data_IF_509387724672
#
_entry.id   IF_509387724672
#
_cell.length_a   1.000
_cell.length_b   1.000
_cell.length_c   1.000
_cell.angle_alpha   90.00
_cell.angle_beta   90.00
_cell.angle_gamma   90.00
#
_symmetry.space_group_name_H-M   'P 1'
#
loop_
_entity.id
_entity.type
_entity.pdbx_description
1 polymer ?
#
# COMPACT_ATOMS: atom_id res chain seq x y z
N UNK A 1 -32.91 4.64 13.60
CA UNK A 1 -31.36 4.84 13.54
C UNK A 1 -31.70 4.29 11.81
N UNK A 2 -30.60 4.89 11.24
CA UNK A 2 -30.41 4.54 9.44
C UNK A 2 -29.63 2.77 9.54
N UNK A 3 -29.95 2.57 8.47
CA UNK A 3 -29.63 1.44 8.03
C UNK A 3 -28.44 1.57 7.14
N UNK A 4 -27.35 1.54 7.07
CA UNK A 4 -25.71 0.92 5.68
C UNK A 4 -25.98 -0.79 5.32
N UNK A 5 -25.63 -0.26 3.82
CA UNK A 5 -25.30 -2.22 3.92
C UNK A 5 -23.26 -2.23 3.69
N UNK A 6 -23.29 -3.37 4.54
CA UNK A 6 -21.97 -4.00 4.88
C UNK A 6 -21.87 -5.27 4.21
N UNK A 7 -20.66 -5.03 3.37
CA UNK A 7 -20.46 -6.72 2.82
C UNK A 7 -19.90 -7.37 3.48
N UNK A 8 -18.50 -7.00 4.21
CA UNK A 8 -18.42 -8.13 4.99
C UNK A 8 -17.13 -7.41 6.07
N UNK A 9 -16.54 -8.01 6.95
CA UNK A 9 -14.91 -7.56 7.83
C UNK A 9 -14.24 -8.27 6.98
N UNK A 10 -12.97 -7.83 6.94
CA UNK A 10 -11.63 -8.39 6.88
C UNK A 10 -10.66 -7.84 7.89
N UNK A 11 -10.17 -9.39 8.80
CA UNK A 11 -9.73 -9.70 9.71
C UNK A 11 -8.01 -9.90 9.14
N UNK A 12 -7.03 -9.45 9.91
CA UNK A 12 -5.57 -9.86 9.15
C UNK A 12 -5.16 -10.76 10.11
N UNK A 13 -4.38 -11.47 9.68
CA UNK A 13 -3.88 -12.81 10.15
C UNK A 13 -1.99 -12.31 10.82
N UNK A 14 -1.35 -10.98 10.63
CA UNK A 14 -0.57 -10.46 10.72
C UNK A 14 -0.28 -9.76 11.97
N UNK A 15 -1.40 -8.87 12.57
CA UNK A 15 -1.56 -7.92 13.47
C UNK A 15 -2.89 -7.87 13.66
N UNK A 16 -3.26 -8.02 15.02
CA UNK A 16 -4.67 -7.70 15.55
C UNK A 16 -5.34 -6.82 14.62
N UNK A 17 -6.36 -6.54 13.54
CA UNK A 17 -7.03 -5.33 12.71
C UNK A 17 -7.98 -5.65 12.10
N UNK A 18 -9.03 -5.08 12.08
CA UNK A 18 -9.75 -4.85 10.97
C UNK A 18 -10.61 -4.00 9.79
N UNK A 19 -11.50 -4.52 8.86
CA UNK A 19 -11.26 -3.49 8.07
C UNK A 19 -13.17 -3.57 8.06
N UNK A 20 -13.75 -2.53 8.17
CA UNK A 20 -15.74 -2.45 7.62
C UNK A 20 -15.30 -2.31 6.05
N UNK A 21 -16.07 -3.44 5.25
CA UNK A 21 -16.16 -2.83 3.98
C UNK A 21 -18.06 -2.46 3.76
N UNK A 22 -18.37 -1.31 3.70
CA UNK A 22 -19.56 -0.34 3.26
C UNK A 22 -19.62 -0.62 2.24
N UNK A 23 -20.62 -0.37 2.22
CA UNK A 23 -21.51 -0.21 0.29
C UNK A 23 -22.21 1.34 0.38
N UNK A 24 -21.99 1.38 -1.64
CA UNK A 24 -22.93 2.79 -1.66
C UNK A 24 -21.56 3.77 -2.03
N UNK A 25 -21.69 4.33 -3.20
CA UNK A 25 -20.42 5.54 -3.11
C UNK A 25 -21.32 7.08 -4.31
N UNK A 26 -21.03 8.43 -4.05
CA UNK A 26 -21.70 8.92 -4.10
C UNK A 26 -20.38 9.46 -6.01
N UNK A 27 -19.44 8.45 -5.67
CA UNK A 27 -18.53 8.78 -7.18
C UNK A 27 -19.02 7.71 -8.03
N UNK A 28 -18.72 7.61 -9.67
CA UNK A 28 -18.78 6.91 -10.63
C UNK A 28 -17.41 6.47 -11.35
N UNK A 29 -16.43 6.27 -10.45
CA UNK A 29 -15.23 6.29 -11.04
C UNK A 29 -14.94 5.07 -12.04
N UNK A 30 -14.35 5.51 -12.99
CA UNK A 30 -14.18 4.88 -14.14
C UNK A 30 -13.12 3.80 -14.37
N UNK A 31 -12.27 4.00 -13.40
CA UNK A 31 -11.58 3.00 -12.90
C UNK A 31 -11.89 2.24 -11.80
N UNK A 32 -13.22 2.54 -11.11
CA UNK A 32 -13.18 1.49 -9.49
C UNK A 32 -13.27 0.54 -9.89
N UNK A 33 -12.59 -0.92 -8.78
CA UNK A 33 -12.28 -1.89 -8.83
C UNK A 33 -12.95 -2.55 -8.16
N UNK A 34 -13.87 -2.02 -7.51
CA UNK A 34 -14.24 -2.75 -5.90
C UNK A 34 -16.01 -2.52 -6.12
N UNK A 35 -16.74 -3.78 -6.02
CA UNK A 35 -18.18 -3.91 -6.25
C UNK A 35 -19.08 -2.97 -5.36
N UNK A 36 -18.28 -2.90 -4.00
CA UNK A 36 -18.57 -1.79 -3.13
C UNK A 36 -19.33 -0.58 -3.79
N UNK A 37 -19.05 -0.29 -4.81
CA UNK A 37 -19.45 1.32 -5.44
C UNK A 37 -20.89 1.03 -5.41
N UNK A 38 -21.36 -0.45 -5.77
CA UNK A 38 -23.03 -0.34 -6.25
C UNK A 38 -23.99 -0.92 -5.26
N UNK A 39 -23.52 -0.70 -4.11
CA UNK A 39 -24.29 -1.02 -3.03
C UNK A 39 -24.65 -2.25 -2.43
N UNK A 40 -25.49 -2.76 -1.83
CA UNK A 40 -25.98 -4.10 -1.14
C UNK A 40 -25.18 -4.71 0.08
N UNK A 41 -24.69 -5.99 0.19
CA UNK A 41 -24.81 -6.33 1.55
C UNK A 41 -25.54 -6.38 2.43
N UNK A 42 -25.45 -6.56 3.64
CA UNK A 42 -26.51 -6.78 4.72
C UNK A 42 -26.78 -5.39 5.29
N UNK A 43 -28.20 -4.83 5.30
CA UNK A 43 -28.08 -3.67 5.82
C UNK A 43 -28.36 -3.60 7.63
N UNK A 44 -27.54 -3.02 8.18
CA UNK A 44 -27.48 -2.98 9.86
C UNK A 44 -26.95 -1.83 9.70
N UNK A 45 -27.79 -1.43 10.97
CA UNK A 45 -27.14 0.31 11.71
C UNK A 45 -25.87 0.18 12.62
N UNK A 46 -25.30 0.95 12.72
CA UNK A 46 -23.86 1.08 13.15
C UNK A 46 -23.62 0.32 14.25
N UNK A 47 -25.15 0.15 15.47
CA UNK A 47 -24.86 -0.86 16.30
C UNK A 47 -24.93 -2.03 16.39
N UNK A 48 -25.35 -2.56 15.29
CA UNK A 48 -25.64 -3.96 15.12
C UNK A 48 -24.37 -4.31 14.31
N UNK A 49 -23.82 -3.35 13.57
CA UNK A 49 -22.49 -3.29 12.61
C UNK A 49 -21.43 -3.90 13.68
N UNK A 50 -21.35 -2.80 14.56
CA UNK A 50 -20.04 -2.94 15.78
C UNK A 50 -20.18 -4.32 16.48
N UNK A 51 -21.79 -4.71 16.68
CA UNK A 51 -21.87 -6.12 17.20
C UNK A 51 -21.18 -7.06 16.69
N UNK A 52 -21.59 -7.23 15.58
CA UNK A 52 -21.34 -7.96 14.79
C UNK A 52 -19.52 -8.09 14.43
N UNK A 53 -19.18 -7.08 13.87
CA UNK A 53 -17.65 -7.24 14.20
C UNK A 53 -16.90 -7.71 15.45
N UNK A 54 -17.30 -7.18 16.27
CA UNK A 54 -16.91 -7.26 17.75
C UNK A 54 -17.38 -9.36 17.87
N UNK A 55 -17.82 -9.52 18.10
CA UNK A 55 -18.45 -11.03 17.69
C UNK A 55 -17.06 -11.80 16.88
N UNK A 56 -16.96 -11.12 15.41
CA UNK A 56 -15.61 -11.63 14.52
C UNK A 56 -14.75 -11.56 15.38
N UNK A 57 -14.44 -10.65 15.71
CA UNK A 57 -13.23 -10.09 16.15
C UNK A 57 -12.58 -11.13 17.67
N UNK A 58 -13.83 -11.30 18.67
CA UNK A 58 -13.24 -12.27 19.57
C UNK A 58 -13.61 -13.84 18.98
N UNK A 59 -14.38 -14.39 18.09
CA UNK A 59 -14.03 -15.19 17.81
C UNK A 59 -12.74 -15.96 16.59
N UNK A 60 -11.92 -14.86 16.28
CA UNK A 60 -10.99 -14.80 15.67
C UNK A 60 -9.67 -14.69 16.54
N UNK A 61 -9.26 -13.35 17.07
CA UNK A 61 -8.31 -13.15 18.00
C UNK A 61 -8.49 -13.47 19.24
N UNK A 62 -9.84 -14.12 19.86
CA UNK A 62 -9.50 -13.63 21.31
C UNK A 62 -9.94 -12.39 21.87
N UNK A 63 -10.29 -11.18 21.29
CA UNK A 63 -10.26 -9.87 21.68
C UNK A 63 -11.10 -8.87 20.72
N UNK A 64 -11.26 -7.58 20.95
CA UNK A 64 -11.19 -6.54 20.36
C UNK A 64 -9.59 -5.74 19.81
N UNK A 65 -9.36 -5.55 18.43
CA UNK A 65 -7.84 -5.12 18.10
C UNK A 65 -8.13 -3.60 18.17
N UNK A 66 -7.14 -3.12 18.39
CA UNK A 66 -6.36 -1.80 18.75
C UNK A 66 -6.46 -1.00 17.23
N UNK A 67 -6.93 -1.91 16.19
CA UNK A 67 -6.59 -0.80 14.79
C UNK A 67 -8.46 -1.45 14.00
N UNK A 68 -8.70 -0.40 13.59
CA UNK A 68 -10.42 -0.43 12.55
C UNK A 68 -9.78 0.52 11.29
N UNK A 69 -9.85 -0.13 10.26
CA UNK A 69 -9.93 0.83 9.01
C UNK A 69 -11.48 1.07 8.56
N UNK A 70 -12.39 2.02 8.27
CA UNK A 70 -13.25 2.31 7.11
C UNK A 70 -12.75 2.20 5.80
N UNK A 71 -13.49 1.10 5.35
CA UNK A 71 -13.30 1.39 3.75
C UNK A 71 -14.77 0.62 2.88
N UNK A 72 -14.34 0.57 2.09
CA UNK A 72 -15.27 -0.27 0.59
C UNK A 72 -15.91 1.04 -0.16
N UNK A 73 -17.27 0.95 -0.06
CA UNK A 73 -17.76 2.00 -1.07
C UNK A 73 -17.50 3.30 -0.50
N UNK A 74 -18.55 4.62 -0.24
CA UNK A 74 -17.88 6.14 0.18
C UNK A 74 -18.32 6.16 1.98
N UNK A 75 -17.51 5.98 2.43
CA UNK A 75 -18.11 6.13 3.63
C UNK A 75 -18.78 7.45 3.91
N UNK A 76 -18.55 8.50 3.83
CA UNK A 76 -18.67 10.03 4.23
C UNK A 76 -19.88 9.69 3.74
N UNK A 77 -20.61 9.45 2.24
CA UNK A 77 -22.20 9.40 2.06
C UNK A 77 -23.12 9.43 3.44
N UNK A 78 -22.83 8.87 4.66
CA UNK A 78 -23.88 8.52 5.64
C UNK A 78 -23.43 8.96 7.07
N UNK A 79 -23.25 10.27 7.19
CA UNK A 79 -22.56 11.19 8.30
C UNK A 79 -22.95 10.39 9.56
N UNK A 80 -24.46 10.41 10.05
CA UNK A 80 -25.24 10.09 11.12
C UNK A 80 -24.65 8.33 11.44
N UNK A 81 -24.12 8.00 10.54
CA UNK A 81 -24.54 6.14 10.43
C UNK A 81 -22.16 6.25 11.36
N UNK A 82 -21.61 7.19 10.16
CA UNK A 82 -20.35 7.09 10.11
C UNK A 82 -19.77 7.26 11.40
N UNK A 83 -20.51 8.81 12.46
CA UNK A 83 -19.91 9.66 13.13
C UNK A 83 -20.73 8.18 14.75
N UNK A 84 -21.51 7.48 14.41
CA UNK A 84 -21.79 6.46 15.32
C UNK A 84 -21.29 5.37 15.53
N UNK A 85 -20.73 4.84 14.16
CA UNK A 85 -19.32 4.02 14.26
C UNK A 85 -17.82 4.14 14.80
N UNK A 86 -17.68 5.25 14.47
CA UNK A 86 -16.22 6.16 14.71
C UNK A 86 -16.89 6.30 16.27
N UNK A 87 -17.66 6.47 17.20
CA UNK A 87 -18.17 6.76 18.61
C UNK A 87 -17.79 5.43 19.33
N UNK A 88 -19.01 4.71 18.38
CA UNK A 88 -19.19 3.22 18.91
C UNK A 88 -17.46 2.01 18.79
N UNK A 89 -16.70 2.51 17.86
CA UNK A 89 -15.49 1.91 18.00
C UNK A 89 -14.59 2.42 19.44
N UNK A 90 -14.43 3.62 19.30
CA UNK A 90 -13.18 4.65 20.71
C UNK A 90 -14.14 4.21 21.59
N UNK A 91 -15.58 3.83 22.25
CA UNK A 91 -16.02 3.50 23.37
C UNK A 91 -15.74 2.11 23.47
N UNK A 92 -15.13 1.06 22.45
CA UNK A 92 -14.20 -0.15 22.44
C UNK A 92 -13.29 -0.60 22.68
N UNK A 93 -12.53 1.10 22.97
CA UNK A 93 -11.03 0.62 23.24
C UNK A 93 -9.98 0.77 21.85
N UNK A 94 -10.90 0.55 20.88
CA UNK A 94 -10.00 1.40 19.11
C UNK A 94 -9.27 2.58 19.39
N UNK A 95 -7.96 2.85 19.41
CA UNK A 95 -7.32 3.95 19.66
C UNK A 95 -6.52 4.43 18.04
N UNK A 96 -6.64 3.37 17.03
CA UNK A 96 -6.75 3.85 16.18
C UNK A 96 -7.71 3.68 14.62
N UNK A 97 -8.31 4.59 14.59
CA UNK A 97 -9.68 4.61 13.65
C UNK A 97 -9.16 5.13 12.34
N UNK A 98 -8.80 4.52 11.15
CA UNK A 98 -8.98 4.97 9.67
C UNK A 98 -9.95 5.36 9.16
N UNK A 99 -9.81 6.33 8.45
CA UNK A 99 -11.42 6.65 7.15
C UNK A 99 -10.45 6.24 5.81
N UNK A 100 -10.94 5.40 4.98
CA UNK A 100 -11.08 5.62 3.58
C UNK A 100 -11.71 6.10 2.91
N UNK A 101 -11.61 7.58 2.47
CA UNK A 101 -12.60 7.92 1.37
C UNK A 101 -12.06 9.06 0.83
N UNK A 102 -13.39 8.98 -0.50
CA UNK A 102 -12.70 9.87 -1.65
C UNK A 102 -12.49 11.20 -1.30
N UNK A 103 -13.26 11.84 -0.02
CA UNK A 103 -13.25 13.16 0.81
C UNK A 103 -14.57 14.01 0.37
N UNK A 104 -15.45 13.83 -0.76
CA UNK A 104 -16.19 15.40 -1.12
C UNK A 104 -17.35 16.10 -0.24
N UNK A 105 -17.76 14.37 0.69
CA UNK A 105 -18.63 15.18 1.52
C UNK A 105 -18.43 15.65 2.79
N UNK A 106 -16.48 15.73 3.09
CA UNK A 106 -15.90 16.02 4.03
C UNK A 106 -15.83 17.62 3.94
N UNK A 107 -15.86 18.05 2.23
CA UNK A 107 -15.31 19.12 1.59
C UNK A 107 -16.51 19.94 2.12
N UNK A 108 -17.56 19.20 1.41
CA UNK A 108 -18.83 19.98 1.62
C UNK A 108 -19.79 20.85 2.25
N UNK A 109 -19.47 19.36 3.96
CA UNK A 109 -19.52 20.18 5.32
C UNK A 109 -18.99 20.45 6.07
N UNK A 110 -19.22 21.97 5.98
CA UNK A 110 -18.34 22.36 6.89
C UNK A 110 -17.92 21.66 8.90
N UNK A 111 -19.10 21.33 9.18
CA UNK A 111 -18.73 20.61 10.53
C UNK A 111 -18.28 19.24 10.64
N UNK A 112 -18.60 18.45 9.37
CA UNK A 112 -18.00 17.34 9.63
C UNK A 112 -16.85 16.67 10.00
N UNK A 113 -15.57 17.26 9.39
CA UNK A 113 -14.64 17.01 9.56
C UNK A 113 -14.08 17.53 11.35
N UNK A 114 -14.56 18.28 12.26
CA UNK A 114 -14.64 18.24 13.08
C UNK A 114 -15.27 17.59 14.11
N UNK A 115 -16.71 17.15 13.30
CA UNK A 115 -17.42 16.13 14.56
C UNK A 115 -16.89 14.54 14.22
N UNK A 116 -16.13 14.62 13.01
CA UNK A 116 -15.49 13.50 13.07
C UNK A 116 -14.01 13.28 14.05
N UNK A 117 -13.55 14.21 14.40
CA UNK A 117 -12.09 14.49 15.04
C UNK A 117 -12.86 14.45 16.93
N UNK A 118 -13.99 15.07 17.26
CA UNK A 118 -14.54 14.56 18.19
C UNK A 118 -14.76 13.30 18.49
N UNK A 119 -15.27 12.65 17.87
CA UNK A 119 -15.91 11.02 17.65
C UNK A 119 -14.72 10.36 17.81
N UNK A 120 -13.34 10.63 17.88
CA UNK A 120 -12.18 10.00 17.87
C UNK A 120 -11.60 9.36 16.75
N UNK A 121 -11.66 10.11 15.70
CA UNK A 121 -11.18 9.43 14.35
C UNK A 121 -9.95 10.00 14.46
N UNK A 122 -8.71 9.17 14.06
CA UNK A 122 -7.93 9.29 14.29
C UNK A 122 -6.51 9.46 12.95
N UNK A 123 -7.13 8.50 11.87
CA UNK A 123 -6.45 9.02 10.58
C UNK A 123 -7.83 8.99 9.23
N UNK A 124 -7.23 10.03 8.59
CA UNK A 124 -8.08 9.84 7.47
C UNK A 124 -6.95 9.59 5.80
N UNK A 125 -7.65 8.70 4.92
CA UNK A 125 -6.81 8.54 3.86
C UNK A 125 -7.55 9.09 2.63
N UNK A 126 -7.45 10.27 2.13
CA UNK A 126 -8.38 11.04 1.20
C UNK A 126 -7.62 10.67 -0.23
N UNK A 127 -8.27 9.83 -1.02
CA UNK A 127 -8.02 10.06 -2.49
C UNK A 127 -8.75 10.72 -3.57
N UNK A 128 -7.71 11.56 -3.42
CA UNK A 128 -7.83 13.11 -4.23
C UNK A 128 -8.46 12.81 -5.70
N UNK A 129 -7.90 11.36 -6.03
CA UNK A 129 -8.03 11.07 -7.67
C UNK A 129 -7.64 11.61 -8.68
N UNK A 130 -7.56 13.03 -9.02
CA UNK A 130 -7.14 14.19 -9.97
C UNK A 130 -6.99 15.14 -9.46
N UNK A 131 -5.82 16.36 -9.84
CA UNK A 131 -6.07 17.65 -9.57
C UNK A 131 -6.84 18.57 -10.52
N UNK A 132 -6.31 18.60 -11.82
CA UNK A 132 -7.31 19.18 -13.04
C UNK A 132 -9.06 18.29 -12.83
N UNK A 133 -9.56 19.41 -12.58
CA UNK A 133 -11.29 19.69 -12.68
C UNK A 133 -11.85 18.97 -13.45
N UNK A 134 -11.34 19.43 -14.76
CA UNK A 134 -11.89 18.41 -16.13
C UNK A 134 -11.65 16.73 -16.23
N UNK A 135 -10.00 16.19 -15.55
CA UNK A 135 -9.92 14.99 -15.44
C UNK A 135 -10.48 14.41 -14.55
N UNK A 136 -10.64 15.39 -13.29
CA UNK A 136 -11.45 14.74 -12.08
C UNK A 136 -12.81 14.04 -12.50
N UNK A 137 -13.44 15.48 -13.31
CA UNK A 137 -15.03 15.37 -13.84
C UNK A 137 -15.23 13.98 -14.33
N UNK A 138 -14.50 13.93 -15.56
CA UNK A 138 -14.45 12.61 -16.75
C UNK A 138 -14.16 11.69 -15.55
N UNK A 139 -13.14 11.13 -15.20
CA UNK A 139 -13.08 9.78 -14.05
C UNK A 139 -14.32 9.69 -13.37
N UNK A 140 -14.59 10.74 -12.39
CA UNK A 140 -15.71 10.37 -11.18
C UNK A 140 -17.20 10.72 -11.55
N UNK A 141 -17.20 11.46 -12.41
CA UNK A 141 -18.40 12.18 -12.37
C UNK A 141 -18.79 13.72 -11.49
N UNK A 142 -18.02 13.79 -11.02
CA UNK A 142 -17.89 15.06 -9.97
C UNK A 142 -16.90 15.99 -9.75
N UNK A 143 -16.88 17.58 -9.54
CA UNK A 143 -16.15 17.70 -9.31
C UNK A 143 -14.41 18.37 -8.06
N UNK A 144 -13.44 18.30 -8.31
CA UNK A 144 -12.76 18.09 -7.01
C UNK A 144 -12.52 18.85 -5.95
N UNK A 145 -13.07 20.05 -5.99
CA UNK A 145 -13.27 21.49 -5.57
C UNK A 145 -13.36 20.99 -4.08
N UNK A 146 -14.67 19.87 -3.72
CA UNK A 146 -15.27 19.94 -2.50
C UNK A 146 -13.99 18.87 -2.18
N UNK A 147 -13.13 17.56 -2.80
CA UNK A 147 -12.32 17.34 -2.22
C UNK A 147 -11.23 17.75 -1.82
N UNK A 148 -10.71 18.44 -2.95
CA UNK A 148 -9.25 20.02 -2.29
C UNK A 148 -9.80 20.60 -1.02
N UNK A 149 -11.22 20.80 -0.67
CA UNK A 149 -11.35 21.58 0.42
C UNK A 149 -11.36 20.51 1.54
N UNK A 150 -12.18 19.25 1.29
CA UNK A 150 -11.51 18.34 2.38
C UNK A 150 -10.30 17.79 3.19
N UNK A 151 -9.32 18.32 2.66
CA UNK A 151 -7.88 17.83 2.24
C UNK A 151 -7.25 19.43 3.02
N UNK A 152 -7.73 20.39 2.69
CA UNK A 152 -7.71 21.44 3.61
C UNK A 152 -8.36 21.35 4.97
N UNK A 153 -9.50 21.08 4.96
CA UNK A 153 -10.11 21.25 6.79
C UNK A 153 -9.16 19.64 7.27
N UNK A 154 -8.79 18.76 6.81
CA UNK A 154 -8.30 17.38 7.45
C UNK A 154 -6.89 17.97 7.74
N UNK A 155 -5.96 18.47 7.06
CA UNK A 155 -4.91 18.82 7.30
C UNK A 155 -4.81 20.33 8.57
N UNK A 156 -6.26 21.04 9.14
CA UNK A 156 -6.11 22.19 9.85
C UNK A 156 -6.99 21.53 10.68
N UNK A 157 -7.37 19.92 11.00
CA UNK A 157 -7.33 19.59 12.08
C UNK A 157 -6.20 18.67 13.24
N UNK A 158 -6.84 18.15 14.24
CA UNK A 158 -6.27 17.03 14.83
C UNK A 158 -6.24 15.11 14.07
N UNK A 159 -6.77 15.32 13.19
CA UNK A 159 -7.11 13.97 12.64
C UNK A 159 -5.56 13.75 11.50
N UNK A 160 -5.03 12.46 11.73
CA UNK A 160 -3.62 11.98 10.73
C UNK A 160 -4.32 12.19 9.29
N UNK A 161 -3.42 13.06 8.60
CA UNK A 161 -4.09 12.80 6.81
C UNK A 161 -2.86 12.30 6.12
N UNK A 162 -3.30 11.57 5.15
CA UNK A 162 -2.68 10.79 4.13
C UNK A 162 -3.11 10.99 3.30
N UNK A 163 -2.91 11.74 1.72
CA UNK A 163 -3.61 12.18 0.52
C UNK A 163 -3.07 10.90 -0.31
N UNK A 164 -3.82 10.01 -1.05
CA UNK A 164 -3.54 9.30 -1.80
C UNK A 164 -4.16 10.15 -3.48
N UNK A 165 -3.21 9.17 -4.72
CA UNK A 165 -4.12 9.11 -6.16
C UNK A 165 -3.49 7.75 -6.61
N UNK A 166 -4.61 7.72 -7.37
CA UNK A 166 -3.89 6.48 -8.45
C UNK A 166 -3.35 7.12 -10.05
N UNK A 167 -2.25 6.78 -10.19
CA UNK A 167 -1.30 7.04 -10.76
C UNK A 167 -1.73 6.28 -12.02
N UNK A 168 -1.97 6.64 -13.55
CA UNK A 168 -2.94 6.50 -14.50
C UNK A 168 -2.52 6.91 -16.10
N UNK A 169 -1.53 6.13 -16.72
CA UNK A 169 -0.61 6.48 -17.63
C UNK A 169 -1.82 7.57 -18.89
N UNK A 170 -1.37 8.42 -18.89
CA UNK A 170 -2.06 9.73 -20.43
C UNK A 170 -3.57 10.39 -19.22
N UNK A 171 -3.65 9.96 -18.20
CA UNK A 171 -4.95 10.49 -17.34
C UNK A 171 -4.30 11.12 -16.11
N UNK A 172 -4.09 10.41 -15.51
CA UNK A 172 -3.40 11.01 -14.05
C UNK A 172 -1.89 10.63 -14.23
N UNK A 173 -1.18 11.17 -14.88
CA UNK A 173 0.08 10.82 -15.15
C UNK A 173 1.20 11.90 -14.43
N UNK A 174 2.47 11.69 -15.04
CA UNK A 174 3.07 12.76 -14.21
C UNK A 174 2.47 14.15 -13.95
N UNK A 175 1.91 14.76 -14.95
CA UNK A 175 1.90 16.22 -14.94
C UNK A 175 0.77 16.58 -13.54
N UNK A 176 -0.19 15.41 -13.56
CA UNK A 176 -1.13 15.56 -12.19
C UNK A 176 -0.42 15.20 -11.12
N UNK A 177 0.59 14.26 -11.38
CA UNK A 177 1.39 14.23 -9.60
C UNK A 177 2.17 15.96 -9.55
N UNK A 178 2.47 16.30 -10.25
CA UNK A 178 3.74 17.14 -10.07
C UNK A 178 2.22 18.43 -9.38
N UNK A 179 1.04 18.31 -9.52
CA UNK A 179 0.04 19.34 -9.42
C UNK A 179 -0.31 18.99 -8.39
N UNK A 180 -0.55 17.76 -7.77
CA UNK A 180 -0.77 17.02 -6.71
C UNK A 180 0.18 17.68 -5.51
N UNK A 181 1.54 17.17 -5.48
CA UNK A 181 2.55 17.44 -4.78
C UNK A 181 2.83 18.60 -4.50
N UNK A 182 1.88 19.66 -5.47
CA UNK A 182 2.57 21.37 -5.33
C UNK A 182 1.50 21.68 -4.23
N UNK A 183 0.39 21.44 -4.76
CA UNK A 183 -0.99 22.14 -4.03
C UNK A 183 -0.45 21.44 -2.19
N UNK A 184 -0.14 20.12 -2.19
CA UNK A 184 -0.56 19.47 -1.20
C UNK A 184 1.10 20.28 -0.12
N UNK A 185 2.27 20.55 -1.00
CA UNK A 185 3.44 21.05 -0.09
C UNK A 185 2.88 22.63 -0.04
N UNK A 186 1.84 23.43 -0.60
CA UNK A 186 1.17 24.58 -0.46
C UNK A 186 0.54 24.60 1.02
N UNK A 187 0.22 23.69 1.32
CA UNK A 187 -0.57 23.55 2.41
C UNK A 187 0.12 23.18 3.82
N UNK A 188 0.99 22.18 3.43
CA UNK A 188 2.02 21.86 4.52
C UNK A 188 3.07 20.24 3.87
N UNK A 189 4.10 20.76 3.98
CA UNK A 189 5.08 19.64 3.25
C UNK A 189 5.46 18.64 3.95
N UNK A 190 4.90 18.15 5.15
CA UNK A 190 4.64 16.99 5.92
C UNK A 190 3.55 15.85 5.57
N UNK A 191 2.86 16.46 4.94
CA UNK A 191 1.79 15.46 4.46
C UNK A 191 2.12 14.51 3.73
N UNK A 192 1.35 13.57 4.01
CA UNK A 192 1.80 11.88 3.27
C UNK A 192 1.18 12.21 1.94
N UNK A 193 1.86 11.55 1.22
CA UNK A 193 1.55 11.37 -0.32
C UNK A 193 1.70 9.76 -0.49
N UNK A 194 0.58 9.13 -1.55
CA UNK A 194 0.50 7.64 -1.83
C UNK A 194 0.33 8.04 -2.93
N UNK A 195 0.92 7.37 -3.98
CA UNK A 195 0.64 7.52 -5.65
C UNK A 195 0.42 5.53 -5.64
N UNK A 196 -0.49 5.10 -6.18
CA UNK A 196 -0.86 3.64 -6.36
C UNK A 196 -0.68 3.81 -8.03
N UNK A 197 -0.15 2.60 -8.28
CA UNK A 197 -0.26 1.71 -9.72
C UNK A 197 -1.97 1.81 -10.47
N UNK A 198 -2.35 2.25 -11.18
CA UNK A 198 -3.53 1.94 -11.57
C UNK A 198 -4.16 0.19 -12.04
N UNK A 199 -4.51 -0.91 -11.64
CA UNK A 199 -4.72 -1.62 -12.07
C UNK A 199 -5.85 -2.36 -12.90
N UNK A 200 -5.56 -1.96 -14.64
CA UNK A 200 -6.81 -1.97 -15.65
C UNK A 200 -7.01 -3.64 -15.59
N UNK A 201 -6.42 -4.45 -15.02
CA UNK A 201 -7.24 -5.63 -14.98
C UNK A 201 -8.93 -5.75 -14.64
N UNK A 202 -8.59 -4.73 -13.14
CA UNK A 202 -9.60 -5.11 -12.23
C UNK A 202 -10.66 -3.92 -12.47
N UNK A 203 -10.43 -2.52 -13.34
CA UNK A 203 -11.10 -2.04 -13.29
C UNK A 203 -12.75 -1.89 -14.28
N UNK A 204 -13.94 -1.09 -13.68
CA UNK A 204 -14.86 -1.24 -13.93
C UNK A 204 -15.09 -0.28 -15.39
N UNK A 205 -14.29 0.38 -16.49
CA UNK A 205 -13.87 0.68 -17.55
C UNK A 205 -12.93 0.24 -18.00
N UNK A 206 -12.33 0.12 -18.94
CA UNK A 206 -11.08 0.30 -19.26
C UNK A 206 -10.50 1.71 -20.04
N UNK A 207 -10.39 2.50 -18.94
CA UNK A 207 -9.57 3.76 -19.59
C UNK A 207 -8.28 3.89 -20.06
N UNK A 208 -7.21 3.04 -19.26
CA UNK A 208 -6.26 3.00 -19.55
C UNK A 208 -5.23 1.81 -19.35
N UNK A 209 -3.98 1.64 -20.03
CA UNK A 209 -3.11 0.27 -19.43
C UNK A 209 -2.57 0.88 -18.05
N UNK A 210 -2.27 -0.16 -17.39
CA UNK A 210 -1.03 -0.47 -16.27
C UNK A 210 0.13 0.45 -16.06
N UNK A 211 0.47 1.25 -15.58
CA UNK A 211 1.76 2.33 -15.96
C UNK A 211 2.81 1.11 -15.79
N UNK A 212 3.80 1.63 -16.26
CA UNK A 212 5.68 1.15 -16.46
C UNK A 212 5.77 1.21 -15.08
N UNK A 213 7.28 0.77 -14.74
CA UNK A 213 8.17 1.04 -14.02
C UNK A 213 8.73 2.42 -13.99
N UNK A 214 8.97 2.33 -14.93
CA UNK A 214 9.75 4.08 -15.04
C UNK A 214 8.70 4.94 -15.32
N UNK A 215 7.79 4.53 -15.49
CA UNK A 215 6.80 5.79 -15.19
C UNK A 215 6.47 6.00 -13.46
N UNK A 216 6.31 5.25 -12.85
CA UNK A 216 5.90 5.24 -11.52
C UNK A 216 7.07 5.74 -10.92
N UNK A 217 8.66 5.37 -11.59
CA UNK A 217 10.13 5.95 -10.91
C UNK A 217 9.82 7.72 -11.08
N UNK A 218 9.50 8.05 -11.87
CA UNK A 218 9.02 9.37 -12.64
C UNK A 218 8.23 10.59 -11.78
N UNK A 219 7.10 9.79 -11.49
CA UNK A 219 6.15 9.98 -10.89
C UNK A 219 6.52 10.40 -9.41
N UNK A 220 7.24 9.38 -8.80
CA UNK A 220 7.93 9.57 -7.34
C UNK A 220 8.52 10.60 -7.50
N UNK A 221 9.94 10.77 -8.11
CA UNK A 221 11.20 11.97 -7.88
C UNK A 221 10.34 13.04 -8.64
N UNK A 222 9.36 13.55 -9.18
CA UNK A 222 8.36 14.44 -9.41
C UNK A 222 7.68 14.83 -8.14
N UNK A 223 7.30 14.04 -8.00
CA UNK A 223 6.57 14.81 -6.17
C UNK A 223 7.51 14.80 -5.05
N UNK A 224 8.67 14.07 -5.19
CA UNK A 224 9.65 14.27 -3.88
C UNK A 224 10.45 15.87 -3.98
N UNK A 225 10.61 16.09 -5.08
CA UNK A 225 10.84 17.88 -5.33
C UNK A 225 9.83 18.91 -4.61
N UNK A 226 8.82 18.21 -3.89
CA UNK A 226 7.86 19.42 -2.84
C UNK A 226 7.28 19.01 -1.79
N UNK A 227 7.61 16.89 -1.58
CA UNK A 227 6.95 16.17 -0.64
C UNK A 227 8.01 15.51 -0.20
N UNK A 228 8.82 15.89 1.13
CA UNK A 228 9.43 14.66 1.63
C UNK A 228 9.01 13.11 2.03
N UNK A 229 7.78 13.02 2.11
CA UNK A 229 7.02 12.06 2.69
C UNK A 229 6.01 11.37 1.31
N UNK A 230 6.96 10.81 0.46
CA UNK A 230 6.26 10.43 -0.52
C UNK A 230 5.96 8.65 -0.57
N UNK A 231 5.27 7.97 -1.15
CA UNK A 231 5.31 6.70 -1.24
C UNK A 231 4.34 6.43 -2.35
N UNK A 232 5.09 5.22 -3.00
CA UNK A 232 4.69 4.42 -4.06
C UNK A 232 4.00 3.14 -3.13
N UNK A 233 2.87 2.67 -3.64
CA UNK A 233 2.34 1.85 -2.52
C UNK A 233 1.95 0.23 -3.51
N UNK A 234 2.17 -0.61 -2.92
CA UNK A 234 2.10 -2.16 -3.20
C UNK A 234 0.59 -2.21 -3.19
N UNK A 235 -0.10 -1.38 -2.29
CA UNK A 235 -1.83 -2.00 -2.07
C UNK A 235 -2.19 -3.04 -2.92
N UNK A 236 -2.60 -2.33 -4.11
CA UNK A 236 -3.04 -2.92 -5.14
C UNK A 236 -2.20 -4.68 -5.54
N UNK A 237 -1.09 -4.87 -5.16
CA UNK A 237 -0.59 -5.60 -4.91
C UNK A 237 -0.27 -6.74 -3.93
N UNK A 238 -0.97 -5.92 -2.97
CA UNK A 238 -1.08 -6.68 -1.56
C UNK A 238 -1.94 -7.63 -1.32
N UNK A 239 -3.02 -7.76 -2.01
CA UNK A 239 -4.08 -8.76 -2.57
C UNK A 239 -3.26 -10.01 -3.43
N UNK A 240 -2.62 -9.99 -3.97
CA UNK A 240 -1.46 -11.09 -4.11
C UNK A 240 -0.54 -11.78 -3.62
N UNK A 241 -0.68 -12.49 -3.12
CA UNK A 241 0.42 -13.08 -2.09
C UNK A 241 1.68 -13.47 -2.78
N UNK A 242 2.69 -13.07 -2.02
CA UNK A 242 4.10 -13.28 -2.69
C UNK A 242 4.39 -14.65 -2.48
N UNK A 243 4.82 -15.62 -3.11
CA UNK A 243 5.40 -16.33 -3.00
C UNK A 243 6.57 -16.67 -1.37
N UNK A 244 5.76 -17.78 -0.35
CA UNK A 244 4.68 -18.80 -0.45
C UNK A 244 3.62 -17.57 -0.27
N UNK A 245 2.44 -18.14 -0.27
CA UNK A 245 1.60 -16.87 -0.75
C UNK A 245 0.80 -17.35 0.68
N UNK A 246 0.95 -16.11 0.93
CA UNK A 246 0.56 -15.36 2.77
C UNK A 246 -1.31 -15.44 2.71
N UNK A 247 -1.05 -16.61 3.73
CA UNK A 247 -2.13 -15.92 3.88
C UNK A 247 -2.60 -14.93 4.95
N UNK A 248 -3.19 -13.75 4.56
CA UNK A 248 -2.94 -13.07 5.29
C UNK A 248 -4.63 -12.59 5.96
N UNK A 249 -5.62 -12.50 5.10
CA UNK A 249 -6.73 -11.92 5.31
C UNK A 249 -7.94 -13.00 5.35
N UNK A 250 -8.67 -12.57 6.65
CA UNK A 250 -9.67 -13.45 6.69
C UNK A 250 -10.81 -12.63 6.55
N UNK A 251 -12.00 -13.40 5.66
CA UNK A 251 -12.63 -12.45 5.40
C UNK A 251 -14.05 -12.97 6.37
N UNK A 252 -14.98 -12.02 7.00
CA UNK A 252 -16.29 -12.36 7.80
C UNK A 252 -17.34 -12.12 7.35
N UNK A 253 -18.17 -12.50 6.95
CA UNK A 253 -19.51 -12.15 7.01
C UNK A 253 -20.13 -11.16 7.82
N UNK A 254 -21.40 -10.93 7.29
CA UNK A 254 -22.76 -10.33 8.54
C UNK A 254 -23.31 -11.06 9.25
N UNK A 255 -23.23 -12.27 8.68
CA UNK A 255 -23.90 -13.63 9.27
C UNK A 255 -22.48 -14.60 10.36
N UNK A 256 -21.90 -14.07 9.98
CA UNK A 256 -20.58 -14.29 10.86
C UNK A 256 -20.05 -15.45 9.96
N UNK A 257 -20.47 -16.01 9.10
CA UNK A 257 -19.69 -16.73 8.47
C UNK A 257 -18.17 -16.59 7.97
N UNK A 258 -17.43 -17.20 8.11
CA UNK A 258 -15.71 -16.82 7.61
C UNK A 258 -15.40 -17.75 6.36
N UNK A 259 -15.03 -16.91 5.52
CA UNK A 259 -14.32 -17.38 4.53
C UNK A 259 -12.44 -16.77 4.10
N UNK A 260 -11.65 -17.76 3.97
CA UNK A 260 -9.93 -17.21 3.02
C UNK A 260 -10.24 -17.15 2.17
N UNK A 261 -10.58 -15.89 1.52
CA UNK A 261 -10.82 -15.96 0.27
C UNK A 261 -9.32 -15.93 -0.77
N UNK A 262 -8.98 -16.70 -1.67
CA UNK A 262 -8.12 -16.16 -2.27
C UNK A 262 -8.04 -15.48 -3.39
N UNK A 263 -7.31 -15.72 -4.05
CA UNK A 263 -6.87 -15.09 -5.86
C UNK A 263 -7.86 -15.39 -6.47
N UNK A 264 -8.35 -16.54 -6.67
CA UNK A 264 -9.18 -17.02 -7.69
C UNK A 264 -10.91 -17.05 -7.46
N UNK A 265 -10.79 -16.92 -5.49
CA UNK A 265 -12.52 -16.36 -5.58
C UNK A 265 -12.46 -14.81 -5.28
N UNK A 266 -11.66 -14.19 -5.72
CA UNK A 266 -11.60 -12.33 -5.46
C UNK A 266 -11.86 -12.32 -7.14
N UNK A 267 -11.24 -13.29 -8.09
CA UNK A 267 -11.18 -12.89 -9.65
C UNK A 267 -12.71 -13.37 -9.84
N UNK A 268 -13.11 -14.14 -9.56
CA UNK A 268 -14.83 -15.17 -9.57
C UNK A 268 -15.60 -14.21 -9.36
N UNK A 269 -15.67 -13.30 -8.06
CA UNK A 269 -16.37 -12.44 -7.71
C UNK A 269 -16.52 -10.84 -8.98
N UNK A 270 -15.14 -10.50 -9.21
CA UNK A 270 -14.98 -9.44 -9.87
C UNK A 270 -15.42 -9.54 -11.14
N UNK A 271 -15.35 -11.32 -11.74
CA UNK A 271 -15.77 -11.04 -13.21
C UNK A 271 -17.47 -11.36 -12.70
N UNK A 272 -18.00 -11.74 -11.82
CA UNK A 272 -19.45 -12.09 -11.30
C UNK A 272 -20.28 -10.50 -11.82
N UNK A 273 -19.48 -9.74 -11.10
CA UNK A 273 -19.62 -8.09 -11.03
C UNK A 273 -19.83 -6.97 -12.37
N UNK A 274 -18.44 -7.14 -13.26
CA UNK A 274 -17.95 -7.30 -14.32
C UNK A 274 -18.99 -7.35 -15.35
N UNK A 275 -19.09 -8.86 -15.65
CA UNK A 275 -20.22 -9.66 -16.60
C UNK A 275 -21.22 -8.88 -16.55
N UNK A 276 -21.77 -8.23 -15.61
CA UNK A 276 -23.04 -6.95 -15.80
C UNK A 276 -22.92 -6.22 -16.31
N UNK A 277 -21.98 -5.32 -16.53
CA UNK A 277 -21.39 -4.52 -17.62
C UNK A 277 -20.48 -4.49 -18.82
N UNK A 278 -19.84 -5.80 -18.99
CA UNK A 278 -19.20 -6.09 -19.70
C UNK A 278 -19.12 -7.92 -20.06
N UNK A 279 -19.11 -8.27 -21.60
CA UNK A 279 -19.16 -9.57 -21.87
C UNK A 279 -18.33 -10.21 -21.21
N UNK A 280 -18.78 -11.79 -20.56
CA UNK A 280 -17.09 -12.31 -19.65
C UNK A 280 -16.20 -12.76 -20.12
N UNK A 281 -16.79 -13.30 -21.65
CA UNK A 281 -15.51 -13.74 -22.28
C UNK A 281 -14.50 -12.42 -22.32
N UNK A 282 -14.86 -11.17 -22.97
CA UNK A 282 -14.00 -10.11 -22.65
C UNK A 282 -13.42 -9.62 -21.52
N UNK A 283 -13.94 -9.72 -20.41
CA UNK A 283 -13.27 -9.99 -18.94
C UNK A 283 -12.38 -10.64 -19.07
N UNK A 284 -12.51 -12.05 -19.32
CA UNK A 284 -11.62 -13.10 -19.00
C UNK A 284 -10.38 -12.85 -20.25
N UNK A 285 -10.37 -12.77 -21.24
CA UNK A 285 -9.57 -12.39 -21.77
C UNK A 285 -8.39 -11.28 -21.83
N UNK A 286 -8.75 -10.16 -21.23
CA UNK A 286 -7.99 -9.19 -21.12
C UNK A 286 -7.35 -9.58 -19.50
N UNK A 287 -7.57 -10.57 -18.56
CA UNK A 287 -7.04 -11.01 -17.84
C UNK A 287 -5.61 -11.71 -18.57
N UNK A 288 -6.00 -12.54 -19.36
CA UNK A 288 -5.00 -13.49 -20.11
C UNK A 288 -4.00 -12.42 -20.76
N UNK A 289 -4.54 -11.51 -21.36
CA UNK A 289 -3.68 -10.50 -21.86
C UNK A 289 -2.45 -9.61 -21.70
N UNK A 290 -3.04 -9.51 -20.27
CA UNK A 290 -2.16 -8.73 -19.32
C UNK A 290 -1.29 -9.98 -18.73
N UNK A 291 -0.32 -10.07 -19.11
CA UNK A 291 0.70 -11.23 -18.76
C UNK A 291 1.39 -10.46 -17.28
N UNK A 292 0.98 -10.98 -16.26
CA UNK A 292 0.90 -10.75 -15.25
C UNK A 292 2.78 -10.92 -14.91
N UNK A 293 3.42 -9.76 -15.22
CA UNK A 293 4.60 -10.03 -14.84
C UNK A 293 5.41 -10.42 -13.88
N UNK A 294 5.68 -11.38 -13.42
CA UNK A 294 6.17 -11.73 -12.31
C UNK A 294 7.28 -11.81 -11.99
N UNK A 295 8.13 -11.15 -12.69
CA UNK A 295 9.61 -10.54 -13.37
C UNK A 295 9.52 -9.08 -12.85
N UNK A 296 8.49 -8.06 -13.29
CA UNK A 296 7.86 -6.83 -12.76
C UNK A 296 7.67 -6.80 -11.60
N UNK A 297 7.29 -8.07 -10.93
CA UNK A 297 7.31 -7.65 -9.11
C UNK A 297 8.31 -8.32 -8.36
N UNK A 298 9.42 -8.83 -8.70
CA UNK A 298 10.68 -8.98 -8.56
C UNK A 298 11.18 -7.56 -8.30
N UNK A 299 10.93 -7.28 -9.69
CA UNK A 299 11.75 -5.91 -10.02
C UNK A 299 11.24 -4.67 -9.11
N UNK A 300 9.90 -4.33 -8.69
CA UNK A 300 9.53 -3.63 -8.03
C UNK A 300 9.81 -3.66 -6.68
N UNK A 301 10.53 -5.07 -6.40
CA UNK A 301 11.18 -5.43 -4.91
C UNK A 301 12.35 -4.41 -5.06
N UNK A 302 13.52 -4.53 -6.10
CA UNK A 302 14.58 -3.93 -7.12
C UNK A 302 14.36 -2.71 -7.24
N UNK A 303 13.33 -1.80 -7.71
CA UNK A 303 13.10 -0.49 -8.17
C UNK A 303 12.81 0.14 -7.38
N UNK A 304 13.99 0.71 -6.29
CA UNK A 304 13.92 2.18 -5.90
C UNK A 304 15.23 2.65 -7.01
N UNK A 305 15.97 1.65 -7.96
CA UNK A 305 16.84 1.89 -8.42
C UNK A 305 17.36 1.17 -9.48
N UNK A 306 16.97 0.78 -10.51
CA UNK A 306 18.19 0.52 -12.15
C UNK A 306 17.30 1.41 -13.12
N UNK A 307 17.53 2.30 -13.55
CA UNK A 307 18.34 2.19 -15.22
C UNK A 307 19.74 2.40 -15.49
N UNK A 308 20.46 1.96 -16.08
CA UNK A 308 21.43 2.23 -16.81
C UNK A 308 21.90 1.01 -17.73
N UNK A 309 21.24 1.11 -19.18
CA UNK A 309 21.43 0.44 -20.37
C UNK A 309 22.46 -0.83 -20.58
N UNK A 310 21.89 -1.99 -20.91
CA UNK A 310 22.35 -2.76 -21.30
C UNK A 310 22.59 -2.93 -23.00
N UNK A 311 23.74 -2.03 -23.27
CA UNK A 311 23.94 -2.26 -25.38
C UNK A 311 25.23 -3.38 -24.42
N UNK A 312 25.07 -4.31 -24.91
CA UNK A 312 26.55 -5.01 -25.17
C UNK A 312 26.08 -6.64 -25.11
N UNK A 313 25.78 -7.34 -26.34
CA UNK A 313 26.17 -8.89 -26.73
C UNK A 313 26.43 -9.98 -25.11
N UNK A 314 25.81 -10.79 -25.35
CA UNK A 314 25.69 -12.05 -24.28
C UNK A 314 27.23 -12.89 -24.56
N UNK A 315 28.20 -12.39 -23.56
CA UNK A 315 29.39 -13.25 -24.07
C UNK A 315 29.36 -14.03 -22.82
N UNK A 316 29.43 -15.39 -22.81
CA UNK A 316 29.58 -16.78 -21.95
C UNK A 316 30.65 -16.21 -21.22
N UNK A 317 30.86 -16.15 -19.95
CA UNK A 317 32.13 -15.32 -19.02
C UNK A 317 31.99 -17.22 -17.58
N UNK A 318 32.79 -17.62 -17.95
CA UNK A 318 33.37 -18.44 -16.43
C UNK A 318 32.93 -17.49 -15.32
N UNK A 319 33.13 -18.69 -14.20
CA UNK A 319 33.54 -18.26 -13.33
C UNK A 319 33.52 -16.98 -12.55
N UNK A 320 31.93 -16.10 -12.32
CA UNK A 320 32.26 -15.13 -10.82
C UNK A 320 32.16 -15.45 -9.77
N UNK A 321 33.13 -15.42 -8.79
CA UNK A 321 33.35 -15.90 -7.24
C UNK A 321 32.39 -14.86 -6.67
N UNK A 322 31.81 -13.41 -6.83
CA UNK A 322 31.25 -12.08 -6.69
C UNK A 322 30.08 -12.14 -6.24
N UNK A 323 29.57 -11.50 -5.14
CA UNK A 323 28.47 -10.93 -4.52
C UNK A 323 28.42 -9.60 -4.86
N UNK A 324 27.05 -9.16 -5.36
CA UNK A 324 26.60 -8.01 -5.26
C UNK A 324 25.66 -7.35 -4.23
N UNK A 325 25.76 -6.34 -3.36
CA UNK A 325 25.11 -6.10 -2.05
C UNK A 325 24.37 -5.12 -3.12
N UNK A 326 23.46 -4.16 -3.06
CA UNK A 326 22.57 -2.97 -3.29
C UNK A 326 22.09 -2.41 -1.93
N UNK A 327 22.17 -0.84 -2.37
CA UNK A 327 21.71 -0.24 -0.98
C UNK A 327 20.82 0.58 -1.12
N UNK A 328 20.14 0.93 -0.20
CA UNK A 328 18.75 1.70 -0.40
C UNK A 328 19.41 3.14 -0.21
N UNK A 329 18.87 4.11 -0.87
CA UNK A 329 18.76 5.44 -0.98
C UNK A 329 19.25 6.23 0.10
N UNK A 330 18.61 5.69 1.15
CA UNK A 330 18.87 5.86 2.94
C UNK A 330 20.31 6.04 3.13
N UNK A 331 21.50 5.04 2.42
CA UNK A 331 22.69 4.92 3.32
C UNK A 331 23.32 5.29 1.55
N UNK A 332 23.12 6.10 0.65
CA UNK A 332 24.07 6.80 -0.46
C UNK A 332 24.77 7.58 0.01
N UNK A 333 24.32 8.51 0.87
CA UNK A 333 25.39 9.13 1.68
C UNK A 333 26.67 8.48 2.56
N UNK A 334 26.50 7.59 2.64
CA UNK A 334 27.63 6.44 3.22
C UNK A 334 27.97 5.98 2.33
N UNK A 335 28.02 5.37 1.66
CA UNK A 335 28.46 4.78 0.24
C UNK A 335 28.70 4.93 -0.97
N UNK A 336 28.19 6.13 -1.34
CA UNK A 336 28.44 6.62 -2.68
C UNK A 336 27.92 6.39 -3.43
N UNK A 337 27.90 5.14 -3.37
CA UNK A 337 26.80 4.08 -4.63
C UNK A 337 25.96 3.25 -4.34
N UNK A 338 25.14 3.13 -5.16
CA UNK A 338 23.84 2.11 -5.08
C UNK A 338 23.89 0.47 -5.29
N UNK A 339 25.69 0.16 -5.19
CA UNK A 339 25.93 -1.19 -5.20
C UNK A 339 27.56 -1.38 -4.98
N UNK A 340 27.39 -2.73 -4.48
CA UNK A 340 29.11 -2.67 -4.27
C UNK A 340 29.54 -4.19 -4.66
N UNK A 341 30.07 -5.04 -5.34
CA UNK A 341 30.81 -6.20 -5.41
C UNK A 341 31.73 -6.53 -4.72
N UNK A 342 31.54 -7.73 -3.86
CA UNK A 342 32.93 -8.44 -3.04
C UNK A 342 33.09 -9.75 -3.07
N UNK A 343 33.79 -9.77 -3.32
CA UNK A 343 34.73 -11.23 -3.59
C UNK A 343 34.52 -12.12 -2.53
N UNK A 344 33.97 -13.29 -2.72
CA UNK A 344 33.27 -14.52 -1.98
C UNK A 344 34.18 -15.73 -2.26
N UNK A 345 35.36 -15.84 -1.34
CA UNK A 345 35.99 -16.98 -2.13
C UNK A 345 35.80 -18.08 -0.70
N UNK A 346 34.72 -19.45 -1.76
CA UNK A 346 34.03 -20.44 -1.33
C UNK A 346 32.73 -19.90 -0.15
N UNK A 347 31.90 -20.93 0.70
CA UNK A 347 30.98 -20.53 0.96
C UNK A 347 31.20 -19.69 2.69
N UNK A 348 30.71 -18.21 2.29
CA UNK A 348 30.78 -17.04 3.12
C UNK A 348 29.30 -16.94 4.19
N UNK A 349 29.17 -16.51 4.73
CA UNK A 349 27.89 -16.35 5.68
C UNK A 349 27.67 -14.80 5.58
N UNK A 350 26.39 -14.46 5.62
CA UNK A 350 26.01 -13.45 5.37
C UNK A 350 26.51 -11.95 6.06
N UNK A 351 26.66 -12.37 7.43
CA UNK A 351 27.78 -11.59 8.79
C UNK A 351 29.05 -11.09 8.28
N UNK A 352 29.70 -12.22 7.29
CA UNK A 352 30.77 -11.77 7.12
C UNK A 352 31.07 -11.07 5.97
N UNK A 353 29.83 -10.78 4.91
CA UNK A 353 29.39 -10.01 3.60
C UNK A 353 29.11 -8.59 4.64
N UNK A 354 28.18 -8.90 5.94
CA UNK A 354 28.31 -7.47 6.38
C UNK A 354 29.41 -6.80 6.89
N UNK A 355 30.81 -7.43 7.51
CA UNK A 355 32.16 -7.29 8.03
C UNK A 355 32.43 -6.73 7.04
N UNK A 356 32.52 -7.23 5.70
CA UNK A 356 33.43 -6.80 4.42
C UNK A 356 33.36 -5.17 4.53
N UNK A 357 31.73 -5.35 4.19
CA UNK A 357 31.10 -3.42 4.73
C UNK A 357 31.21 -2.62 4.83
N UNK A 358 31.41 -3.12 6.53
CA UNK A 358 32.19 -2.19 7.08
C UNK A 358 33.44 -1.71 7.41
N UNK A 359 34.20 -2.18 6.64
CA UNK A 359 35.50 -2.48 6.68
C UNK A 359 35.99 -1.23 5.62
N UNK A 360 34.64 -1.62 4.30
CA UNK A 360 35.21 -0.48 2.90
C UNK A 360 34.10 0.62 3.35
N UNK A 361 32.97 1.01 4.09
CA UNK A 361 32.35 2.15 4.74
C UNK A 361 32.26 2.91 5.81
N UNK A 362 33.33 2.50 6.77
CA UNK A 362 33.97 2.48 7.62
C UNK A 362 32.37 2.33 8.97
N UNK A 363 32.67 2.66 10.23
CA UNK A 363 32.04 2.44 11.63
C UNK A 363 30.37 3.15 11.45
N UNK A 364 30.30 4.25 10.70
CA UNK A 364 29.03 4.86 10.71
C UNK A 364 28.38 4.24 9.94
N UNK A 365 28.84 3.31 8.60
CA UNK A 365 28.27 2.15 8.25
C UNK A 365 27.26 1.98 9.03
N UNK A 366 28.11 0.78 10.29
CA UNK A 366 27.95 0.05 10.93
C UNK A 366 26.97 0.24 12.09
N UNK A 367 26.86 1.59 12.43
CA UNK A 367 26.13 2.28 13.14
C UNK A 367 24.86 2.55 12.80
N UNK A 368 24.73 2.58 10.98
CA UNK A 368 23.23 2.72 11.24
C UNK A 368 22.70 1.53 10.29
N UNK A 369 23.43 0.33 9.88
CA UNK A 369 22.77 -0.87 9.82
C UNK A 369 22.87 -1.81 10.73
N UNK A 370 23.52 -2.01 11.26
CA UNK A 370 23.73 -3.21 12.16
C UNK A 370 23.88 -2.81 13.73
N UNK A 371 23.38 -3.70 14.71
CA UNK A 371 22.60 -3.74 16.40
C UNK A 371 24.29 -4.66 16.71
N UNK A 372 24.53 -4.26 17.77
CA UNK A 372 25.94 -5.26 18.87
C UNK A 372 25.09 -5.67 19.87
N UNK A 373 24.93 -6.72 20.05
CA UNK A 373 24.48 -7.35 21.04
C UNK A 373 25.13 -7.51 22.09
N UNK A 374 25.27 -6.48 22.98
CA UNK A 374 26.43 -6.27 24.05
C UNK A 374 27.21 -6.98 25.14
N UNK A 375 26.25 -8.30 25.09
CA UNK A 375 26.36 -9.71 25.70
C UNK A 375 27.56 -10.49 25.55
N UNK A 376 27.67 -10.92 23.73
CA UNK A 376 28.30 -12.03 23.30
C UNK A 376 28.90 -11.17 21.84
N UNK A 377 29.34 -10.21 21.77
CA UNK A 377 29.87 -9.69 20.61
C UNK A 377 29.00 -9.72 19.20
N UNK A 378 27.97 -10.59 19.20
CA UNK A 378 27.14 -10.82 17.72
C UNK A 378 26.54 -9.67 17.06
N UNK A 379 26.97 -9.26 15.56
CA UNK A 379 26.40 -8.32 15.00
C UNK A 379 24.94 -8.72 14.84
N UNK A 380 23.88 -8.17 14.56
CA UNK A 380 22.46 -8.34 14.02
C UNK A 380 21.93 -6.91 13.13
N UNK A 381 21.09 -7.35 11.87
CA UNK A 381 20.65 -5.98 11.12
C UNK A 381 19.59 -5.39 11.95
N UNK A 382 20.05 -4.48 12.52
CA UNK A 382 18.72 -2.88 12.71
C UNK A 382 17.66 -3.41 12.72
N UNK A 383 16.56 -3.58 13.31
CA UNK A 383 15.19 -3.74 13.02
C UNK A 383 14.61 -2.91 12.01
N UNK A 384 15.27 -1.17 11.71
CA UNK A 384 15.09 -0.75 11.05
C UNK A 384 15.43 -0.64 9.60
N UNK A 385 15.82 -1.75 9.11
CA UNK A 385 16.53 -2.35 7.79
C UNK A 385 16.22 -4.06 7.78
N UNK A 386 15.92 -4.11 6.29
CA UNK A 386 15.06 -5.40 6.01
C UNK A 386 16.55 -6.51 4.64
N UNK A 387 16.94 -7.84 5.36
CA UNK A 387 17.95 -7.89 4.15
C UNK A 387 17.18 -8.95 3.55
N UNK A 388 17.65 -8.41 2.28
CA UNK A 388 17.03 -9.99 1.40
C UNK A 388 18.54 -10.47 0.77
N UNK A 389 18.56 -12.06 0.48
CA UNK A 389 19.44 -12.98 -0.47
C UNK A 389 18.19 -13.34 -1.56
N UNK A 390 18.81 -12.87 -2.85
CA UNK A 390 17.71 -13.16 -4.24
C UNK A 390 16.64 -13.34 -4.19
N UNK A 391 16.25 -12.20 -3.37
CA UNK A 391 14.77 -12.17 -3.25
C UNK A 391 13.95 -12.60 -2.04
N UNK A 392 14.58 -13.75 -1.10
CA UNK A 392 14.22 -14.01 -0.27
C UNK A 392 14.70 -13.47 1.17
N UNK A 393 13.65 -12.63 2.08
CA UNK A 393 13.86 -12.29 3.60
C UNK A 393 14.59 -12.87 4.50
N UNK A 394 15.80 -12.95 4.70
CA UNK A 394 16.87 -13.12 5.69
C UNK A 394 16.27 -13.62 6.77
N UNK A 395 15.34 -13.40 7.30
CA UNK A 395 14.25 -13.99 8.55
C UNK A 395 13.46 -14.97 7.98
N UNK A 396 13.36 -15.59 7.13
CA UNK A 396 12.82 -16.11 6.98
C UNK A 396 13.83 -17.80 6.14
N UNK A 397 15.10 -17.49 6.42
CA UNK A 397 16.17 -18.16 6.11
C UNK A 397 16.78 -18.45 7.69
N UNK A 398 18.46 -18.56 7.63
CA UNK A 398 19.25 -18.33 9.00
C UNK A 398 19.87 -17.27 9.70
N UNK A 399 18.37 -15.99 9.45
CA UNK A 399 19.31 -15.01 10.09
C UNK A 399 20.26 -14.40 9.24
N UNK A 400 21.45 -13.63 9.76
CA UNK A 400 22.96 -13.36 9.54
C UNK A 400 23.75 -14.13 9.48
N UNK A 401 23.57 -15.89 9.75
CA UNK A 401 24.08 -16.94 9.39
C UNK A 401 24.03 -17.54 7.82
N UNK A 402 22.98 -16.87 7.58
CA UNK A 402 22.83 -17.34 5.74
C UNK A 402 23.76 -17.39 5.18
N UNK A 403 24.07 -18.91 4.91
CA UNK A 403 25.01 -19.21 3.67
C UNK A 403 24.85 -18.19 2.43
N UNK A 404 25.92 -17.91 2.00
CA UNK A 404 26.00 -16.36 0.65
C UNK A 404 27.19 -17.54 -0.30
N UNK A 405 26.61 -17.80 -1.74
CA UNK A 405 27.52 -18.42 -2.95
C UNK A 405 27.84 -17.29 -3.61
N UNK A 406 29.02 -17.56 -4.56
CA UNK A 406 29.14 -16.88 -6.16
C UNK A 406 28.11 -16.25 -6.48
N UNK A 407 27.53 -15.50 -7.38
CA UNK A 407 26.48 -14.60 -7.85
C UNK A 407 25.36 -14.67 -7.27
N UNK A 408 25.47 -14.27 -5.71
CA UNK A 408 23.90 -14.36 -4.97
C UNK A 408 23.90 -12.95 -5.11
N UNK A 409 22.99 -11.87 -4.98
CA UNK A 409 22.39 -10.85 -5.08
C UNK A 409 22.16 -10.32 -3.42
N UNK A 410 22.39 -9.46 -2.58
CA UNK A 410 22.49 -9.27 -1.36
C UNK A 410 21.63 -7.91 -1.58
N UNK A 411 20.54 -7.60 -1.06
CA UNK A 411 19.62 -6.42 -1.48
C UNK A 411 19.34 -5.60 0.09
N UNK A 412 20.11 -4.53 0.73
CA UNK A 412 19.52 -4.03 2.34
C UNK A 412 18.48 -2.84 1.83
N UNK A 413 17.32 -3.02 2.44
CA UNK A 413 16.28 -2.30 2.15
C UNK A 413 16.09 -1.64 3.89
N UNK A 414 15.70 -0.15 3.92
CA UNK A 414 15.27 0.42 4.90
C UNK A 414 13.86 0.42 5.19
N UNK A 415 13.41 0.46 6.52
CA UNK A 415 11.96 0.83 6.52
C UNK A 415 11.19 1.46 5.98
N UNK A 416 11.73 2.54 5.76
CA UNK A 416 11.25 3.74 5.11
C UNK A 416 10.91 3.12 3.55
N UNK A 417 11.37 2.28 3.30
CA UNK A 417 10.67 1.60 1.83
C UNK A 417 9.48 0.52 1.97
N UNK A 418 8.77 1.12 2.15
CA UNK A 418 7.34 0.21 2.40
C UNK A 418 6.85 -0.80 3.17
N UNK A 419 5.75 -0.44 4.41
CA UNK A 419 4.83 -1.46 4.86
C UNK A 419 4.11 -2.85 4.71
#
# INVERSE_FOLDING_TARGET
MNKRGVLYFTLSEIEPRVWFMLTGCNFRCRGCFRPARDGGGTLLTATETLERMERACQNYYGKVPAEAMITGGEPTTDKEYLLSLVRGLKGRGFEKIVLMTNGYELGVDEGYVPELEEAGLAEAHVDLKAYSEDVHRWYTGKSNKPVLSAIEKLNASGIELLVQTIYMPGIVDEGEIERIATFLASLNQNIRYRINPFASVFAYEKVTRRPTLDEMERAYEIALRYLPNVIISRSCYREYPTPPPQKTWITVYPDLTVKRRGMKDQAEERLSWLSCVRPREGVVEDWQKEEWDFTLRHSLVGISELSAKHSGVREENEGSERVKVKFPQALHSLTKTRWAELDCDGSTTLEEVMRKLVERYGEKFSETVLEMDGANGEINIKRSFNVYLNGMNIKNLRGIKTEIQGNDEIIILSWVSGG
#
